data_IF_736631598735
#
_entry.id   IF_736631598735
#
_cell.length_a   1.000
_cell.length_b   1.000
_cell.length_c   1.000
_cell.angle_alpha   90.00
_cell.angle_beta   90.00
_cell.angle_gamma   90.00
#
_symmetry.space_group_name_H-M   'P 1'
#
loop_
_entity.id
_entity.type
_entity.pdbx_description
1 polymer ?
#
# COMPACT_ATOMS: atom_id res chain seq x y z
N UNK A 1 -32.07 -8.79 5.78
CA UNK A 1 -31.48 -7.98 4.36
C UNK A 1 -30.49 -7.20 4.04
N UNK A 2 -29.36 -8.03 3.82
CA UNK A 2 -28.15 -7.30 3.90
C UNK A 2 -28.25 -6.38 2.48
N UNK A 3 -27.91 -4.75 2.98
CA UNK A 3 -28.14 -4.24 2.01
C UNK A 3 -26.49 -3.57 1.41
N UNK A 4 -26.08 -3.59 0.37
CA UNK A 4 -24.45 -3.01 0.21
C UNK A 4 -24.85 -1.86 -0.83
N UNK A 5 -24.16 -0.96 0.21
CA UNK A 5 -23.78 0.61 -1.16
C UNK A 5 -22.96 0.16 -2.12
N UNK A 6 -23.51 0.05 -3.21
CA UNK A 6 -22.24 0.29 -4.41
C UNK A 6 -21.85 1.38 -4.75
N UNK A 7 -20.70 2.28 -4.52
CA UNK A 7 -20.04 3.37 -5.27
C UNK A 7 -19.10 4.22 -4.94
N UNK A 8 -18.43 3.57 -3.35
CA UNK A 8 -17.27 4.51 -3.11
C UNK A 8 -16.64 3.99 -3.96
N UNK A 9 -15.42 5.04 -4.97
CA UNK A 9 -14.83 4.66 -6.02
C UNK A 9 -13.53 4.54 -5.08
N UNK A 10 -11.90 3.69 -5.31
CA UNK A 10 -10.99 3.89 -4.93
C UNK A 10 -10.40 4.94 -5.61
N UNK A 11 -9.33 6.21 -5.18
CA UNK A 11 -8.66 7.02 -6.26
C UNK A 11 -7.43 6.73 -6.28
N UNK A 12 -6.96 7.03 -7.13
CA UNK A 12 -5.54 6.30 -8.25
C UNK A 12 -4.91 6.94 -7.23
N UNK A 13 -3.58 6.65 -6.35
CA UNK A 13 -2.52 7.22 -5.70
C UNK A 13 -1.88 8.47 -6.71
N UNK A 14 -1.27 9.40 -6.45
CA UNK A 14 -0.39 10.33 -7.40
C UNK A 14 0.85 10.26 -6.45
N UNK A 15 1.43 9.81 -5.56
CA UNK A 15 2.47 9.32 -4.91
C UNK A 15 2.65 8.04 -5.02
N UNK A 16 4.04 8.16 -4.78
CA UNK A 16 4.44 6.45 -4.22
C UNK A 16 5.68 6.37 -3.82
N UNK A 17 6.17 6.00 -2.73
CA UNK A 17 7.03 5.13 -2.11
C UNK A 17 7.44 4.10 -1.87
N UNK A 18 8.57 3.69 -1.83
CA UNK A 18 8.86 2.24 -1.26
C UNK A 18 9.28 1.84 0.41
N UNK A 19 8.77 0.54 0.61
CA UNK A 19 8.92 0.72 2.05
C UNK A 19 10.77 -0.15 2.36
N UNK A 20 11.32 0.52 2.89
CA UNK A 20 12.60 -0.50 3.42
C UNK A 20 12.70 -0.57 5.14
N UNK A 21 12.30 -1.89 5.76
CA UNK A 21 12.37 -2.27 7.32
C UNK A 21 13.76 -1.69 7.32
N UNK A 22 14.17 -1.38 8.28
CA UNK A 22 15.18 -1.40 9.29
C UNK A 22 16.00 -2.27 9.43
N UNK A 23 14.79 -3.18 10.74
CA UNK A 23 15.32 -4.90 11.07
C UNK A 23 14.71 -5.67 10.21
N UNK A 24 15.40 -6.47 9.50
CA UNK A 24 14.95 -7.78 8.86
C UNK A 24 13.88 -8.43 9.62
N UNK A 25 14.03 -9.07 10.82
CA UNK A 25 13.67 -9.85 11.84
C UNK A 25 11.89 -8.98 12.02
N UNK A 26 11.41 -8.11 11.54
CA UNK A 26 10.22 -7.72 11.65
C UNK A 26 9.43 -7.95 10.21
N UNK A 27 10.59 -8.26 9.25
CA UNK A 27 9.06 -8.81 7.60
C UNK A 27 8.03 -8.94 8.15
N UNK A 28 7.41 -9.78 8.94
CA UNK A 28 6.25 -10.37 9.08
C UNK A 28 5.11 -9.58 9.90
N UNK A 29 5.41 -8.44 10.96
CA UNK A 29 5.05 -7.21 11.16
C UNK A 29 4.59 -6.34 10.74
N UNK A 30 5.57 -5.85 9.70
CA UNK A 30 5.42 -4.94 8.45
C UNK A 30 4.09 -5.80 7.70
N UNK A 31 4.26 -6.58 7.08
CA UNK A 31 3.30 -6.68 6.28
C UNK A 31 1.80 -6.89 6.76
N UNK A 32 1.80 -7.42 7.96
CA UNK A 32 0.46 -7.26 8.56
C UNK A 32 0.31 -6.10 8.96
N UNK A 33 1.12 -4.83 9.91
CA UNK A 33 0.50 -3.60 9.74
C UNK A 33 -0.07 -2.91 8.30
N UNK A 34 0.89 -2.99 7.27
CA UNK A 34 0.56 -2.77 6.07
C UNK A 34 -0.82 -3.23 5.80
N UNK A 35 -0.94 -4.58 5.59
CA UNK A 35 -2.33 -5.01 5.28
C UNK A 35 -3.70 -4.37 6.01
N UNK A 36 -2.94 -4.26 7.61
CA UNK A 36 -4.06 -3.74 8.59
C UNK A 36 -4.45 -1.98 7.83
N UNK A 37 -3.40 -1.50 7.91
CA UNK A 37 -3.44 0.08 7.15
C UNK A 37 -4.23 0.00 6.15
N UNK A 38 -4.01 -0.51 4.99
CA UNK A 38 -4.85 -0.98 3.60
C UNK A 38 -6.09 -1.19 3.78
N UNK A 39 -6.57 -2.13 4.51
CA UNK A 39 -7.93 -2.62 4.80
C UNK A 39 -8.65 -1.45 5.39
N UNK A 40 -7.99 -0.33 6.37
CA UNK A 40 -8.12 0.72 6.83
C UNK A 40 -8.94 2.01 5.84
N UNK A 41 -7.96 1.90 5.07
CA UNK A 41 -7.95 3.02 4.00
C UNK A 41 -7.20 4.10 4.14
N UNK A 42 -5.68 3.97 5.01
CA UNK A 42 -5.02 4.59 5.59
C UNK A 42 -3.93 5.01 4.48
N UNK A 43 -2.88 3.93 3.63
CA UNK A 43 -2.47 4.28 2.60
C UNK A 43 -3.31 2.52 1.39
N UNK A 44 -2.55 2.96 -0.38
CA UNK A 44 -2.91 1.38 -0.93
C UNK A 44 -1.16 1.44 -0.64
N UNK A 45 -1.63 -0.31 -0.84
CA UNK A 45 -0.42 -1.40 -0.22
C UNK A 45 -0.18 -2.06 -1.65
N UNK A 46 0.93 -1.80 -2.40
CA UNK A 46 1.16 -1.94 -3.93
C UNK A 46 2.19 -3.54 -3.68
N UNK A 47 2.14 -4.65 -3.97
CA UNK A 47 2.82 -5.55 -4.19
C UNK A 47 3.29 -5.84 -5.41
N UNK A 48 4.42 -5.42 -5.54
CA UNK A 48 4.93 -6.15 -7.53
C UNK A 48 5.24 -7.84 -7.52
N UNK A 49 4.54 -8.43 -8.54
CA UNK A 49 4.53 -9.61 -8.92
C UNK A 49 5.51 -9.68 -9.36
N UNK A 50 6.92 -9.17 -10.00
CA UNK A 50 7.84 -10.05 -9.82
C UNK A 50 8.94 -9.73 -8.61
N UNK A 51 8.16 -9.42 -7.25
CA UNK A 51 8.61 -9.42 -5.84
C UNK A 51 9.32 -8.21 -5.82
N UNK A 52 10.05 -7.90 -4.67
CA UNK A 52 11.12 -6.64 -4.12
C UNK A 52 10.21 -6.41 -3.01
N UNK A 53 10.74 -4.73 -3.09
CA UNK A 53 10.27 -4.11 -1.64
C UNK A 53 8.29 -3.75 -2.15
N UNK A 54 7.80 -3.73 -0.79
CA UNK A 54 6.73 -3.30 -0.75
C UNK A 54 6.63 -1.73 -1.31
N UNK A 55 5.67 -1.45 -2.05
CA UNK A 55 5.11 -0.15 -2.56
C UNK A 55 4.25 0.68 -1.93
N UNK A 56 3.99 1.93 -1.77
CA UNK A 56 2.81 2.31 -0.66
C UNK A 56 2.45 3.56 -1.67
N UNK A 57 0.88 3.73 -2.16
CA UNK A 57 0.36 4.56 -2.71
C UNK A 57 -0.08 5.84 -2.32
N UNK A 58 -0.23 7.07 -2.26
CA UNK A 58 -0.84 8.23 -1.30
C UNK A 58 -1.24 9.11 -2.49
N UNK A 59 -2.51 9.58 -1.64
CA UNK A 59 -3.13 10.75 -2.53
C UNK A 59 -2.20 12.32 -2.07
N UNK A 60 -1.69 12.06 -0.65
CA UNK A 60 -1.42 12.99 -0.38
C UNK A 60 -0.14 12.66 0.65
N UNK A 61 1.18 13.81 0.62
CA UNK A 61 2.35 13.30 1.27
C UNK A 61 1.85 12.76 2.89
N UNK A 62 1.00 13.31 3.95
CA UNK A 62 0.47 13.14 5.68
C UNK A 62 0.37 12.03 5.16
N UNK A 63 -0.03 10.84 4.26
CA UNK A 63 -0.58 9.67 4.51
C UNK A 63 0.89 9.00 4.64
N UNK A 64 1.99 9.23 4.19
CA UNK A 64 2.95 8.52 4.28
C UNK A 64 3.71 8.60 5.90
N UNK A 65 3.81 10.01 6.34
CA UNK A 65 4.11 10.06 7.89
C UNK A 65 3.44 9.67 8.92
N UNK A 66 1.98 9.22 8.53
CA UNK A 66 0.83 8.57 9.11
C UNK A 66 1.07 7.20 9.16
N UNK A 67 1.47 6.79 8.49
CA UNK A 67 1.69 5.12 8.23
C UNK A 67 3.00 5.02 8.97
N UNK A 68 4.04 5.52 8.89
CA UNK A 68 5.61 5.55 9.08
C UNK A 68 5.02 5.68 10.75
N UNK A 69 4.97 6.20 11.49
CA UNK A 69 4.66 6.56 12.99
C UNK A 69 3.43 5.48 13.42
N UNK A 70 2.63 5.11 12.94
CA UNK A 70 1.55 3.64 12.96
C UNK A 70 2.49 2.52 12.93
N UNK A 71 3.18 2.06 12.07
CA UNK A 71 3.98 1.03 11.92
C UNK A 71 4.80 0.84 12.96
N UNK A 72 5.78 2.32 13.74
CA UNK A 72 6.34 2.32 14.54
C UNK A 72 5.53 1.89 15.55
N UNK A 73 4.15 3.12 16.11
CA UNK A 73 4.10 2.74 17.29
C UNK A 73 3.12 1.86 17.62
N UNK A 74 2.55 0.92 16.73
CA UNK A 74 1.35 0.00 16.70
C UNK A 74 2.01 -1.47 16.08
N UNK A 75 2.76 -1.72 15.77
CA UNK A 75 3.85 -2.82 14.87
C UNK A 75 4.99 -2.88 15.12
N UNK A 76 5.66 -2.12 16.18
CA UNK A 76 7.18 -1.97 16.56
C UNK A 76 7.96 -1.85 15.59
N UNK A 77 7.43 -1.48 14.26
CA UNK A 77 8.34 -1.54 12.65
C UNK A 77 9.15 -0.38 12.68
N UNK A 78 10.50 -0.01 12.68
CA UNK A 78 10.90 1.01 12.00
C UNK A 78 10.94 0.83 10.41
N UNK A 79 10.49 1.69 9.70
CA UNK A 79 10.42 1.53 8.37
C UNK A 79 11.24 2.96 7.91
N UNK A 80 12.31 2.90 6.47
CA UNK A 80 12.61 4.03 5.80
C UNK A 80 11.47 4.45 4.50
N UNK A 81 11.04 5.27 4.15
CA UNK A 81 10.41 5.42 2.81
C UNK A 81 11.50 6.30 1.64
N UNK A 82 12.00 5.67 1.11
CA UNK A 82 12.36 5.67 -0.26
C UNK A 82 11.68 6.44 -1.70
N UNK A 83 11.95 7.55 -2.45
CA UNK A 83 11.40 7.74 -3.49
C UNK A 83 10.87 6.39 -4.40
N UNK A 84 10.10 6.55 -5.28
CA UNK A 84 9.76 5.44 -6.10
C UNK A 84 9.75 6.16 -7.62
N UNK A 85 9.99 5.21 -8.68
CA UNK A 85 10.16 5.97 -9.83
C UNK A 85 8.84 5.61 -10.76
N UNK A 86 7.97 5.42 -9.70
CA UNK A 86 5.99 5.25 -10.13
C UNK A 86 5.63 6.70 -9.83
N UNK A 87 5.08 7.27 -11.49
CA UNK A 87 4.15 8.76 -10.87
C UNK A 87 2.49 8.34 -11.28
N UNK A 88 2.08 7.51 -11.29
CA UNK A 88 0.92 6.98 -11.66
C UNK A 88 0.35 5.31 -11.21
N UNK A 89 -1.14 5.46 -10.92
CA UNK A 89 -1.34 4.30 -11.18
C UNK A 89 -2.42 3.66 -12.13
N UNK A 90 -3.15 2.58 -12.61
CA UNK A 90 -4.20 2.79 -13.23
C UNK A 90 -5.12 0.91 -12.74
N UNK A 91 -6.14 1.02 -12.79
CA UNK A 91 -6.71 -0.15 -12.35
C UNK A 91 -6.96 -0.85 -13.96
N UNK A 92 -6.85 -1.55 -14.29
CA UNK A 92 -6.53 -2.88 -15.58
C UNK A 92 -7.77 -3.91 -15.36
N UNK A 93 -8.02 -3.92 -16.56
CA UNK A 93 -9.58 -4.88 -16.72
C UNK A 93 -9.86 -5.42 -17.86
N UNK A 94 -9.95 -6.83 -18.02
CA UNK A 94 -9.91 -7.70 -18.88
C UNK A 94 -11.37 -8.63 -19.04
N UNK A 95 -11.75 -9.01 -20.37
CA UNK A 95 -13.08 -9.66 -20.04
C UNK A 95 -12.75 -11.05 -20.25
N UNK A 96 -10.85 -11.52 -20.07
CA UNK A 96 -10.29 -13.30 -20.06
C UNK A 96 -9.26 -12.96 -19.48
N UNK A 97 -8.78 -13.86 -18.01
CA UNK A 97 -8.09 -14.01 -17.49
C UNK A 97 -6.46 -13.83 -18.30
N UNK A 98 -6.43 -14.26 -19.90
CA UNK A 98 -5.38 -14.89 -20.85
C UNK A 98 -4.99 -12.83 -21.05
N UNK A 99 -5.83 -12.29 -21.31
CA UNK A 99 -5.47 -10.92 -21.69
C UNK A 99 -4.65 -10.06 -20.54
N UNK A 100 -5.00 -10.80 -19.06
CA UNK A 100 -4.71 -9.82 -18.15
C UNK A 100 -2.83 -10.14 -17.61
N UNK A 101 -2.35 -10.96 -18.66
CA UNK A 101 -0.74 -11.25 -18.57
C UNK A 101 -0.07 -10.39 -18.98
#
# INVERSE_FOLDING_TARGET
ANLQFTGLPFFAPEMFMTVVLKNPLRTKQLQQGLAQLGEEGAIQVFKPDAGGNMLLGAVGQLQFEVVQHRLKTEYDCDVRLEGSQYTGARWITADTPAELR
#
